data_IF_718424362409
#
_entry.id   IF_718424362409
#
_cell.length_a   1.000
_cell.length_b   1.000
_cell.length_c   1.000
_cell.angle_alpha   90.00
_cell.angle_beta   90.00
_cell.angle_gamma   90.00
#
_symmetry.space_group_name_H-M   'P 1'
#
loop_
_entity.id
_entity.type
_entity.pdbx_description
1 polymer ?
#
# COMPACT_ATOMS: atom_id res chain seq x y z
N UNK A 1 -28.90 -20.60 -28.22
CA UNK A 1 -27.74 -20.16 -27.35
C UNK A 1 -27.67 -19.91 -26.06
N UNK A 2 -27.95 -20.60 -24.83
CA UNK A 2 -27.96 -20.10 -23.76
C UNK A 2 -26.91 -18.96 -23.14
N UNK A 3 -26.91 -17.97 -22.35
CA UNK A 3 -26.48 -17.29 -21.88
C UNK A 3 -25.88 -17.65 -20.85
N UNK A 4 -24.63 -17.64 -20.56
CA UNK A 4 -24.04 -18.16 -19.30
C UNK A 4 -23.83 -17.18 -18.21
N UNK A 5 -25.23 -16.84 -17.35
CA UNK A 5 -24.95 -15.72 -16.24
C UNK A 5 -23.07 -16.50 -15.25
N UNK A 6 -22.51 -15.64 -15.21
CA UNK A 6 -21.79 -15.97 -14.33
C UNK A 6 -22.01 -15.59 -13.10
N UNK A 7 -22.32 -16.31 -12.29
CA UNK A 7 -22.35 -15.97 -11.00
C UNK A 7 -21.64 -15.60 -10.06
N UNK A 8 -21.80 -14.02 -9.71
CA UNK A 8 -20.43 -13.70 -8.77
C UNK A 8 -20.66 -14.50 -8.24
N UNK A 9 -19.74 -15.19 -7.35
CA UNK A 9 -18.98 -15.98 -6.21
C UNK A 9 -19.48 -14.70 -4.95
N UNK A 10 -20.24 -14.73 -4.14
CA UNK A 10 -20.28 -13.96 -2.92
C UNK A 10 -19.24 -14.18 -2.29
N UNK A 11 -18.14 -13.03 -1.99
CA UNK A 11 -16.97 -13.06 -1.32
C UNK A 11 -17.18 -13.47 -0.05
N UNK A 12 -16.13 -14.34 0.36
CA UNK A 12 -15.76 -14.75 1.44
C UNK A 12 -15.09 -13.85 3.06
N UNK A 13 -15.48 -12.60 2.77
CA UNK A 13 -15.07 -11.98 3.68
C UNK A 13 -16.75 -10.73 4.42
N UNK A 14 -17.61 -11.51 4.90
CA UNK A 14 -18.69 -11.26 5.36
C UNK A 14 -19.00 -9.95 6.50
N UNK A 15 -17.47 -9.72 7.09
CA UNK A 15 -17.75 -8.84 8.32
C UNK A 15 -17.05 -7.91 7.36
N UNK A 16 -16.31 -7.39 6.73
CA UNK A 16 -15.04 -6.55 5.43
C UNK A 16 -16.28 -5.62 4.71
N UNK A 17 -16.40 -4.33 5.31
CA UNK A 17 -16.90 -3.07 4.67
C UNK A 17 -15.90 -2.50 4.03
N UNK A 18 -16.41 -1.46 2.71
CA UNK A 18 -15.58 -0.24 2.74
C UNK A 18 -15.06 0.52 3.03
N UNK A 19 -13.98 0.98 3.58
CA UNK A 19 -13.55 2.25 4.72
C UNK A 19 -12.80 1.63 5.93
N UNK A 20 -13.08 0.10 5.83
CA UNK A 20 -12.39 -0.28 7.06
C UNK A 20 -10.89 -0.38 6.68
N UNK A 21 -10.18 -0.12 8.01
CA UNK A 21 -8.63 -0.13 8.08
C UNK A 21 -8.80 -1.85 7.98
N UNK A 22 -7.66 -2.05 7.13
CA UNK A 22 -7.56 -4.05 6.70
C UNK A 22 -6.12 -3.69 6.96
N UNK A 23 -5.41 -5.24 7.52
CA UNK A 23 -4.34 -5.64 7.25
C UNK A 23 -4.51 -7.10 6.42
N UNK A 24 -3.62 -6.88 5.24
CA UNK A 24 -3.06 -8.22 4.22
C UNK A 24 -2.14 -8.76 4.65
N UNK A 25 -1.82 -10.16 4.14
CA UNK A 25 -0.33 -10.81 3.88
C UNK A 25 -0.26 -11.86 2.80
N UNK A 26 0.04 -12.04 1.62
CA UNK A 26 -0.11 -12.82 0.41
C UNK A 26 1.03 -13.05 0.12
N UNK A 27 1.18 -13.58 -1.12
CA UNK A 27 1.97 -13.80 -2.17
C UNK A 27 2.17 -12.84 -3.24
N UNK A 28 3.17 -12.26 -3.65
CA UNK A 28 3.30 -11.67 -5.39
C UNK A 28 2.88 -12.39 -6.05
N UNK A 29 1.76 -11.68 -6.51
CA UNK A 29 1.37 -12.26 -8.32
C UNK A 29 1.85 -11.41 -9.39
N UNK A 30 1.80 -10.18 -9.24
CA UNK A 30 1.91 -9.24 -10.41
C UNK A 30 1.62 -8.00 -10.04
N UNK A 31 2.62 -6.59 -10.54
CA UNK A 31 2.51 -5.10 -10.51
C UNK A 31 2.45 -4.52 -11.58
N UNK A 32 2.14 -3.50 -11.72
CA UNK A 32 2.04 -3.11 -12.31
C UNK A 32 1.76 -0.91 -12.14
N UNK A 33 2.36 -0.48 -13.17
CA UNK A 33 1.63 0.95 -12.89
C UNK A 33 0.92 1.39 -13.62
N UNK A 34 -0.04 2.51 -13.30
CA UNK A 34 -0.71 2.88 -13.76
C UNK A 34 -0.65 3.53 -15.43
N UNK A 35 -1.52 3.25 -16.38
CA UNK A 35 -1.15 3.29 -17.94
C UNK A 35 -2.64 4.92 -18.15
N UNK A 36 -1.92 6.15 -18.35
CA UNK A 36 -2.57 7.25 -18.88
C UNK A 36 -2.05 7.53 -20.37
N UNK A 37 -2.77 8.31 -21.21
CA UNK A 37 -1.94 8.93 -22.49
C UNK A 37 -1.88 9.85 -21.32
N UNK A 38 -1.89 10.78 -20.69
CA UNK A 38 -1.33 11.93 -20.34
C UNK A 38 -0.31 11.27 -19.22
N UNK A 39 1.35 11.41 -19.16
CA UNK A 39 1.87 11.32 -18.23
C UNK A 39 1.56 11.76 -17.01
N UNK A 40 0.76 12.89 -16.57
CA UNK A 40 0.99 13.80 -15.71
C UNK A 40 -0.39 12.96 -14.54
N UNK A 41 -1.09 12.74 -15.53
CA UNK A 41 -2.17 11.89 -14.63
C UNK A 41 -2.01 10.53 -14.04
N UNK A 42 -0.99 9.70 -13.91
CA UNK A 42 -0.49 8.40 -13.38
C UNK A 42 -0.49 9.03 -12.38
N UNK A 43 -0.76 8.00 -11.32
CA UNK A 43 -0.52 8.50 -9.91
C UNK A 43 0.03 7.04 -8.90
N UNK A 44 -0.92 5.95 -9.47
CA UNK A 44 -1.04 4.83 -8.94
C UNK A 44 0.42 3.67 -9.42
N UNK A 45 0.71 2.76 -8.23
CA UNK A 45 1.40 1.47 -8.44
C UNK A 45 0.75 0.81 -8.39
N UNK A 46 0.34 -0.55 -8.62
CA UNK A 46 -0.31 -1.85 -8.14
C UNK A 46 0.52 -2.98 -7.68
N UNK A 47 0.17 -3.51 -6.75
CA UNK A 47 0.79 -4.84 -6.43
C UNK A 47 -0.27 -5.68 -6.09
N UNK A 48 -0.68 -6.61 -7.16
CA UNK A 48 -1.64 -8.19 -6.92
C UNK A 48 -1.13 -8.77 -5.83
N UNK A 49 -1.64 -9.37 -4.73
CA UNK A 49 -1.15 -10.18 -4.03
C UNK A 49 -2.24 -11.58 -4.04
N UNK A 50 -2.19 -12.72 -3.88
CA UNK A 50 -2.70 -13.90 -3.22
C UNK A 50 -2.84 -14.20 -1.80
N UNK A 51 -4.04 -14.10 -1.54
CA UNK A 51 -4.12 -14.20 0.18
C UNK A 51 -4.15 -16.08 0.62
N UNK A 52 -3.51 -16.75 -0.71
CA UNK A 52 -4.27 -18.31 -0.42
C UNK A 52 -5.55 -18.72 -0.03
N UNK A 53 -6.47 -17.86 -0.15
CA UNK A 53 -7.94 -18.21 -0.30
C UNK A 53 -8.36 -17.25 -1.34
N UNK A 54 -9.73 -17.57 -1.84
CA UNK A 54 -10.38 -16.11 -3.02
C UNK A 54 -10.20 -15.80 -3.71
N UNK A 55 -10.07 -14.41 -4.12
CA UNK A 55 -9.66 -13.62 -5.71
C UNK A 55 -8.41 -12.93 -5.11
N UNK A 56 -7.52 -12.66 -6.12
CA UNK A 56 -6.44 -11.98 -5.37
C UNK A 56 -6.89 -10.57 -5.12
N UNK A 57 -6.04 -9.90 -4.33
CA UNK A 57 -6.33 -8.95 -3.72
C UNK A 57 -5.36 -8.04 -4.29
N UNK A 58 -6.11 -6.38 -4.68
CA UNK A 58 -4.55 -5.45 -5.34
C UNK A 58 -4.28 -3.93 -4.18
N UNK A 59 -3.34 -3.92 -4.12
CA UNK A 59 -2.90 -2.88 -2.89
C UNK A 59 -2.57 -1.81 -3.85
N UNK A 60 -3.04 -0.81 -3.97
CA UNK A 60 -2.94 0.36 -4.89
C UNK A 60 -2.31 1.48 -3.82
N UNK A 61 -1.14 1.71 -4.51
CA UNK A 61 0.16 3.23 -3.59
C UNK A 61 -0.43 3.88 -4.91
N UNK A 62 -0.15 5.66 -3.98
CA UNK A 62 -0.17 6.39 -4.77
C UNK A 62 1.66 6.78 -5.12
N UNK A 63 1.61 6.83 -6.22
CA UNK A 63 3.36 7.18 -6.01
C UNK A 63 3.70 8.88 -6.25
N UNK A 64 2.44 9.54 -6.42
CA UNK A 64 2.07 11.18 -6.61
C UNK A 64 1.62 12.07 -6.60
N UNK A 65 1.35 12.62 -5.49
CA UNK A 65 0.04 13.12 -4.90
C UNK A 65 -0.21 14.62 -5.87
N UNK A 66 -1.42 14.55 -6.78
CA UNK A 66 -2.03 15.38 -7.41
C UNK A 66 -2.58 16.35 -7.17
N UNK A 67 -2.90 15.99 -5.78
CA UNK A 67 -3.40 16.86 -4.77
C UNK A 67 -2.14 17.95 -4.84
N UNK A 68 -0.96 17.66 -3.79
CA UNK A 68 -0.16 18.41 -3.86
C UNK A 68 0.38 19.36 -4.96
N UNK A 69 0.69 18.82 -6.15
CA UNK A 69 0.79 19.29 -7.09
C UNK A 69 -0.31 20.58 -7.46
N UNK A 70 -2.28 19.82 -7.49
CA UNK A 70 -2.57 21.30 -7.51
C UNK A 70 -3.10 22.35 -6.51
N UNK A 71 -2.32 21.82 -5.12
CA UNK A 71 -2.14 22.99 -4.39
C UNK A 71 -0.96 23.85 -4.15
N UNK A 72 -1.33 24.78 -4.73
CA UNK A 72 -0.24 26.09 -4.44
C UNK A 72 1.03 25.64 -4.38
N UNK A 73 1.95 24.82 -5.26
CA UNK A 73 3.46 24.68 -5.63
C UNK A 73 3.79 23.52 -4.41
N UNK A 74 2.83 22.94 -3.49
CA UNK A 74 3.31 22.25 -2.66
C UNK A 74 4.03 20.83 -3.40
N UNK A 75 4.92 20.05 -2.97
CA UNK A 75 5.98 18.94 -3.49
C UNK A 75 4.95 17.85 -3.52
N UNK A 76 4.72 17.55 -4.62
CA UNK A 76 3.99 15.67 -5.05
C UNK A 76 4.41 14.90 -4.39
N UNK A 77 5.95 14.81 -4.60
CA UNK A 77 6.68 13.70 -4.32
C UNK A 77 6.44 12.66 -3.14
N UNK A 78 6.49 11.56 -3.29
CA UNK A 78 6.47 10.76 -2.17
C UNK A 78 7.31 10.76 -1.07
N UNK A 79 7.68 10.97 0.14
CA UNK A 79 8.89 10.58 1.07
C UNK A 79 8.61 9.23 1.72
N UNK A 80 9.41 8.45 1.56
CA UNK A 80 9.72 6.88 1.68
C UNK A 80 10.81 6.59 3.11
N UNK A 81 10.26 6.01 4.00
CA UNK A 81 11.01 5.84 5.32
C UNK A 81 11.36 4.17 4.91
N UNK A 82 12.58 3.48 5.35
CA UNK A 82 12.63 2.43 5.11
C UNK A 82 12.98 1.79 6.23
N UNK A 83 12.62 0.54 7.29
CA UNK A 83 12.47 0.34 8.42
C UNK A 83 13.23 -1.26 7.90
N UNK A 84 14.28 -1.54 8.27
CA UNK A 84 15.11 -2.79 8.08
C UNK A 84 14.79 -3.44 9.09
N UNK A 85 14.61 -5.23 8.83
CA UNK A 85 13.91 -6.12 10.46
C UNK A 85 14.86 -6.94 9.51
N UNK A 86 14.23 -8.32 10.48
CA UNK A 86 14.67 -9.65 10.72
C UNK A 86 13.07 -10.69 10.82
N UNK A 87 13.01 -11.88 9.97
CA UNK A 87 11.62 -12.29 9.92
C UNK A 87 12.27 -13.50 10.85
N UNK A 88 11.56 -14.53 12.27
CA UNK A 88 11.86 -16.09 12.31
C UNK A 88 10.47 -16.91 11.67
N UNK A 89 9.30 -16.18 11.55
CA UNK A 89 8.28 -16.48 10.80
C UNK A 89 7.69 -16.07 10.01
N UNK A 90 7.09 -16.16 8.93
CA UNK A 90 6.02 -14.98 8.07
C UNK A 90 5.05 -15.40 8.32
N UNK A 91 3.96 -14.01 8.35
CA UNK A 91 2.79 -14.21 8.70
C UNK A 91 1.87 -14.69 8.00
N UNK A 92 0.67 -15.58 8.27
CA UNK A 92 -0.36 -16.34 7.91
C UNK A 92 -0.90 -15.49 6.56
N UNK A 93 -1.23 -15.87 5.87
CA UNK A 93 -1.86 -15.44 4.46
C UNK A 93 -3.26 -14.79 4.81
N UNK A 94 -3.77 -13.30 4.20
CA UNK A 94 -5.22 -13.47 4.28
C UNK A 94 -4.99 -11.72 4.50
N UNK A 95 -6.66 -11.71 4.74
CA UNK A 95 -7.30 -10.41 4.70
C UNK A 95 -8.14 -10.10 6.19
N UNK A 96 -7.37 -9.39 6.92
CA UNK A 96 -8.04 -9.13 8.34
C UNK A 96 -8.19 -7.52 8.28
N UNK A 97 -9.55 -7.90 9.15
CA UNK A 97 -9.70 -6.15 9.73
C UNK A 97 -8.96 -5.72 10.82
N UNK A 98 -8.20 -4.40 10.98
CA UNK A 98 -7.02 -3.94 11.52
C UNK A 98 -7.25 -2.47 12.37
N UNK A 99 -6.67 -2.44 13.48
CA UNK A 99 -7.12 -1.32 14.09
C UNK A 99 -6.22 -0.02 13.44
N UNK A 100 -5.50 -0.51 12.83
CA UNK A 100 -4.86 0.35 11.57
C UNK A 100 -3.23 0.42 12.83
N UNK A 101 -2.40 1.74 11.72
CA UNK A 101 -1.25 1.63 12.18
C UNK A 101 -0.44 2.91 12.35
N UNK A 102 0.00 3.52 13.37
CA UNK A 102 0.78 4.73 13.92
C UNK A 102 2.07 4.60 13.73
N UNK A 103 2.43 5.42 12.83
CA UNK A 103 4.30 5.80 12.39
C UNK A 103 4.91 6.66 13.50
N UNK A 104 4.24 7.09 14.51
CA UNK A 104 4.59 7.36 15.40
C UNK A 104 5.11 6.73 16.59
N UNK A 105 4.93 5.38 16.80
CA UNK A 105 5.11 3.96 17.49
C UNK A 105 6.43 3.65 16.91
N UNK A 106 6.51 3.55 15.12
CA UNK A 106 7.74 2.42 14.93
C UNK A 106 8.91 3.95 14.49
N UNK A 107 8.44 5.23 14.77
CA UNK A 107 9.64 6.33 14.37
C UNK A 107 10.38 6.48 16.25
N UNK A 108 9.80 6.36 16.96
CA UNK A 108 9.86 6.35 18.32
C UNK A 108 10.89 5.14 18.60
N UNK A 109 10.78 3.51 18.12
CA UNK A 109 11.16 2.53 18.66
C UNK A 109 12.61 2.29 17.44
N UNK A 110 12.68 3.63 16.52
CA UNK A 110 13.99 3.11 15.60
C UNK A 110 13.79 4.60 14.79
N UNK A 111 15.01 5.28 14.23
CA UNK A 111 15.20 6.51 13.63
C UNK A 111 14.83 5.78 12.39
N UNK A 112 14.19 6.88 11.39
CA UNK A 112 13.51 6.80 10.30
C UNK A 112 13.95 7.95 9.49
N UNK A 113 14.65 7.61 8.57
CA UNK A 113 15.23 8.46 7.27
C UNK A 113 14.33 8.62 6.15
N UNK A 114 13.25 9.55 6.25
CA UNK A 114 12.88 9.61 4.64
C UNK A 114 13.53 10.73 3.87
N UNK A 115 13.44 9.90 2.21
CA UNK A 115 13.91 10.26 1.39
C UNK A 115 12.98 10.22 0.46
N UNK A 116 13.04 11.58 -0.32
CA UNK A 116 12.07 12.18 -1.25
C UNK A 116 12.47 11.13 -2.83
N UNK A 117 10.90 10.59 -3.07
CA UNK A 117 11.28 10.02 -4.73
C UNK A 117 10.26 10.46 -5.66
N UNK A 118 11.23 10.83 -6.72
CA UNK A 118 10.45 10.94 -8.37
C UNK A 118 9.72 9.88 -8.69
N UNK A 119 8.53 9.98 -9.51
CA UNK A 119 7.87 8.47 -9.55
C UNK A 119 8.45 7.85 -10.49
N UNK A 120 9.81 7.70 -11.15
CA UNK A 120 9.72 6.68 -11.69
C UNK A 120 10.54 5.80 -11.00
N UNK A 121 11.98 6.46 -9.90
CA UNK A 121 12.57 6.24 -8.89
C UNK A 121 11.98 5.35 -7.80
N UNK A 122 10.75 5.45 -7.48
CA UNK A 122 9.59 5.30 -6.72
C UNK A 122 9.03 3.75 -7.14
N UNK A 123 8.75 3.71 -8.51
CA UNK A 123 8.32 2.57 -9.21
C UNK A 123 9.59 1.50 -9.40
N UNK A 124 10.63 1.85 -9.68
CA UNK A 124 11.40 1.44 -9.86
C UNK A 124 11.79 0.15 -8.47
N UNK A 125 12.08 1.15 -7.57
CA UNK A 125 12.29 0.75 -6.18
C UNK A 125 11.05 -0.60 -5.37
N UNK A 126 9.87 -0.16 -5.85
CA UNK A 126 9.03 -0.68 -5.52
C UNK A 126 8.80 -2.52 -6.59
N UNK A 127 8.90 -2.11 -7.89
CA UNK A 127 9.40 -3.44 -8.80
C UNK A 127 10.23 -4.62 -8.06
N UNK A 128 11.33 -3.74 -7.91
CA UNK A 128 12.73 -4.33 -7.37
C UNK A 128 12.34 -5.31 -5.88
N UNK A 129 11.51 -4.86 -5.31
CA UNK A 129 11.57 -5.20 -4.34
C UNK A 129 10.07 -6.44 -3.94
N UNK A 130 8.95 -5.36 -5.11
CA UNK A 130 8.02 -6.94 -5.39
C UNK A 130 8.58 -8.57 -5.95
N UNK A 131 9.51 -7.99 -6.81
CA UNK A 131 10.39 -8.85 -7.98
C UNK A 131 10.99 -9.94 -6.47
N UNK A 132 11.20 -9.65 -5.56
CA UNK A 132 12.26 -10.57 -4.92
C UNK A 132 11.45 -10.70 -3.69
N UNK A 133 10.31 -10.19 -3.27
CA UNK A 133 9.63 -10.52 -2.27
C UNK A 133 8.72 -11.64 -2.34
N UNK A 134 9.29 -12.66 -1.36
CA UNK A 134 8.25 -14.28 -1.30
C UNK A 134 7.21 -13.98 0.13
N UNK A 135 6.87 -13.03 0.25
CA UNK A 135 5.81 -12.49 0.80
C UNK A 135 5.78 -11.02 1.38
N UNK A 136 4.27 -10.52 1.24
CA UNK A 136 3.95 -8.77 1.06
C UNK A 136 2.86 -8.98 2.25
N UNK A 137 2.98 -7.86 2.94
CA UNK A 137 2.09 -6.98 4.22
C UNK A 137 1.58 -6.08 3.51
N UNK A 138 1.04 -5.75 3.73
CA UNK A 138 0.21 -4.08 3.81
C UNK A 138 -0.77 -3.61 4.84
N UNK A 139 -0.86 -2.72 5.01
CA UNK A 139 -2.09 -1.67 5.92
C UNK A 139 -2.48 -0.70 4.87
N UNK A 140 -3.88 -0.51 5.34
CA UNK A 140 -4.44 0.32 4.53
C UNK A 140 -6.15 0.54 4.25
N UNK A 141 -6.56 1.37 3.50
CA UNK A 141 -8.32 1.26 3.57
C UNK A 141 -8.64 0.25 2.93
N UNK A 142 -10.02 -0.43 3.67
CA UNK A 142 -10.52 -1.46 2.18
C UNK A 142 -11.09 -0.71 0.98
N UNK A 143 -10.99 -0.87 -0.10
CA UNK A 143 -11.69 -0.69 -1.26
C UNK A 143 -12.22 -1.53 -1.75
N UNK A 144 -13.71 -1.56 -2.50
CA UNK A 144 -14.36 -2.34 -3.11
C UNK A 144 -15.01 -1.60 -4.10
N UNK A 145 -14.71 -2.01 -5.42
CA UNK A 145 -14.75 -1.23 -7.47
C UNK A 145 -15.56 -2.89 -7.90
N UNK A 146 -14.58 -2.60 -8.95
CA UNK A 146 -14.17 -4.08 -10.13
C UNK A 146 -14.12 -5.05 -9.22
N UNK A 147 -13.15 -4.55 -8.33
CA UNK A 147 -12.42 -5.77 -7.20
C UNK A 147 -12.19 -5.53 -6.23
N UNK A 148 -12.08 -6.10 -4.91
CA UNK A 148 -11.51 -5.67 -3.82
C UNK A 148 -9.70 -5.80 -4.00
N UNK A 149 -9.95 -4.17 -3.35
CA UNK A 149 -8.40 -4.25 -3.01
C UNK A 149 -8.44 -3.16 -1.64
N UNK A 150 -7.14 -2.89 -1.53
CA UNK A 150 -6.86 -1.65 -0.34
C UNK A 150 -5.86 -0.48 -1.11
N UNK A 151 -6.63 0.49 -0.38
CA UNK A 151 -5.95 2.22 -0.90
C UNK A 151 -5.54 2.80 0.41
N UNK A 152 -4.65 3.83 0.50
CA UNK A 152 -4.73 4.71 1.41
C UNK A 152 -3.23 4.05 2.24
N UNK A 153 -2.43 3.53 1.34
CA UNK A 153 -1.39 2.66 1.86
C UNK A 153 -0.08 3.73 1.90
N UNK A 154 -0.38 5.24 2.93
CA UNK A 154 0.41 6.13 2.65
C UNK A 154 0.01 6.55 4.44
N UNK A 155 0.78 7.33 4.83
CA UNK A 155 0.34 8.13 5.76
C UNK A 155 -0.97 9.03 5.53
N UNK A 156 -2.21 8.83 6.54
CA UNK A 156 -3.17 9.70 6.73
C UNK A 156 -3.76 10.40 7.69
N UNK A 157 -2.03 11.19 8.70
CA UNK A 157 -1.58 12.34 9.16
C UNK A 157 -2.19 13.59 8.01
N UNK A 158 -1.94 14.61 8.57
CA UNK A 158 -2.20 15.92 8.28
C UNK A 158 -1.41 16.34 7.48
N UNK A 159 -1.65 16.88 6.20
CA UNK A 159 -0.54 17.15 5.08
C UNK A 159 -0.52 18.80 4.92
N UNK A 160 0.35 18.82 3.78
CA UNK A 160 0.02 20.58 3.27
C UNK A 160 -0.72 20.73 2.16
N UNK A 161 -1.76 19.62 2.01
CA UNK A 161 -2.58 19.85 1.08
C UNK A 161 -4.20 19.25 1.52
N UNK A 162 -3.55 18.61 2.83
CA UNK A 162 -4.78 17.90 3.32
C UNK A 162 -4.75 18.04 5.17
N UNK A 163 -5.69 19.03 5.57
CA UNK A 163 -5.31 19.89 6.93
C UNK A 163 -6.08 19.15 7.91
N UNK A 164 -6.70 17.52 7.73
CA UNK A 164 -7.86 16.38 8.12
C UNK A 164 -6.37 15.64 8.95
N UNK A 165 -6.47 15.53 9.95
CA UNK A 165 -5.09 14.55 10.70
C UNK A 165 -6.37 13.22 11.32
N UNK A 166 -5.75 12.20 10.94
CA UNK A 166 -6.64 10.76 11.11
C UNK A 166 -4.32 10.00 11.72
N UNK A 167 -5.00 10.00 13.06
CA UNK A 167 -3.56 9.28 13.96
C UNK A 167 -4.16 7.63 13.97
N UNK A 168 -3.40 6.46 13.90
CA UNK A 168 -3.41 5.53 13.86
C UNK A 168 -4.00 5.32 12.48
N UNK A 169 -4.30 5.58 11.31
CA UNK A 169 -5.17 4.91 10.09
C UNK A 169 -3.66 5.24 9.27
N UNK A 170 -2.53 5.26 9.61
CA UNK A 170 -1.57 5.10 8.60
C UNK A 170 -1.46 4.03 7.70
N UNK A 171 -1.28 3.68 6.49
CA UNK A 171 -0.96 2.95 5.47
C UNK A 171 0.62 2.81 5.29
N UNK A 172 0.94 1.32 5.07
CA UNK A 172 2.38 0.88 5.02
C UNK A 172 2.57 -0.73 4.11
N UNK A 173 3.81 -0.69 3.75
CA UNK A 173 4.06 -1.70 2.95
C UNK A 173 4.99 -2.36 3.52
N UNK A 174 5.03 -3.81 3.81
CA UNK A 174 6.45 -4.54 4.26
C UNK A 174 6.74 -6.06 3.22
N UNK A 175 7.87 -5.71 2.79
CA UNK A 175 8.27 -6.58 2.31
C UNK A 175 9.46 -7.99 2.61
N UNK A 176 9.09 -8.97 2.49
CA UNK A 176 9.74 -10.32 3.23
C UNK A 176 10.79 -10.84 2.05
N UNK A 177 12.17 -11.27 2.45
CA UNK A 177 12.85 -11.82 1.61
C UNK A 177 13.53 -13.01 2.19
N UNK A 178 13.55 -14.13 1.30
CA UNK A 178 14.15 -15.48 1.54
C UNK A 178 15.87 -15.14 1.97
N UNK A 179 16.31 -14.18 1.56
CA UNK A 179 17.81 -13.41 1.71
C UNK A 179 17.93 -13.32 3.02
N UNK A 180 18.65 -14.03 4.32
CA UNK A 180 19.15 -13.72 5.65
C UNK A 180 17.57 -13.21 6.15
N UNK A 181 16.58 -13.72 6.07
CA UNK A 181 15.31 -13.64 6.57
C UNK A 181 15.10 -12.20 7.08
N UNK A 182 15.57 -11.61 5.82
CA UNK A 182 15.25 -10.09 5.83
C UNK A 182 13.92 -9.26 5.51
N UNK A 183 13.19 -8.65 6.07
CA UNK A 183 12.17 -7.79 5.93
C UNK A 183 12.40 -6.40 6.01
N UNK A 184 11.56 -5.48 5.43
CA UNK A 184 11.84 -4.10 4.75
C UNK A 184 10.39 -3.94 5.08
N UNK A 185 9.97 -2.66 5.95
CA UNK A 185 8.58 -1.65 6.06
C UNK A 185 9.12 -0.50 5.06
N UNK A 186 8.06 -0.38 4.36
CA UNK A 186 8.32 0.94 3.89
C UNK A 186 6.93 1.93 4.19
N UNK A 187 7.50 2.82 4.67
CA UNK A 187 6.69 4.14 5.24
C UNK A 187 6.39 5.19 4.40
N UNK A 188 5.25 5.90 3.90
CA UNK A 188 5.10 7.12 2.93
C UNK A 188 4.51 8.18 3.80
N UNK A 189 5.20 9.25 3.30
CA UNK A 189 4.55 10.62 3.29
C UNK A 189 4.38 11.76 2.40
N UNK A 190 3.90 12.31 2.42
CA UNK A 190 3.74 13.18 1.56
C UNK A 190 4.31 14.72 2.07
N UNK A 191 4.35 15.49 1.44
CA UNK A 191 4.61 16.91 1.94
C UNK A 191 3.33 17.29 2.98
N UNK A 192 4.19 17.96 4.65
CA UNK A 192 3.65 18.32 5.85
C UNK A 192 3.49 17.56 6.25
N UNK A 193 3.29 16.38 6.18
CA UNK A 193 3.20 14.81 7.00
C UNK A 193 4.36 15.39 8.40
N UNK A 194 3.87 15.21 9.23
CA UNK A 194 4.40 15.28 10.97
C UNK A 194 4.58 13.17 10.66
#
# INVERSE_FOLDING_TARGET
MPHRHKQRRRHSYPELSHGDLVHIAGTPIAFAAEVDREPANIDHFWITIGTGSGEPIRISLSTHSRQNAAAAGFDPRMRVGIVISTWKELPAAGLLKSTGLDYRALENASPVVYVEYERPALELLLTEKTSRAILIEAWGELYVRTHLGIHQVHSMRTSSAVPRDFPGRDGAIRFYFAENSRAELLLFKYCGQP
#
